data_IF_648676120865
#
_entry.id   IF_648676120865
#
_cell.length_a   1.000
_cell.length_b   1.000
_cell.length_c   1.000
_cell.angle_alpha   90.00
_cell.angle_beta   90.00
_cell.angle_gamma   90.00
#
_symmetry.space_group_name_H-M   'P 1'
#
loop_
_entity.id
_entity.type
_entity.pdbx_description
1 polymer ?
#
# COMPACT_ATOMS: atom_id res chain seq x y z
N UNK A 1 -74.32 -23.90 40.70
CA UNK A 1 -73.09 -23.44 40.35
C UNK A 1 -73.11 -24.30 39.00
N UNK A 2 -73.94 -23.76 37.66
CA UNK A 2 -73.69 -22.53 37.35
C UNK A 2 -72.10 -22.35 36.49
N UNK A 3 -71.98 -23.18 35.17
CA UNK A 3 -72.46 -23.01 34.02
C UNK A 3 -71.61 -23.50 32.94
N UNK A 4 -72.20 -24.61 31.71
CA UNK A 4 -71.82 -24.30 30.29
C UNK A 4 -70.63 -24.38 29.75
N UNK A 5 -70.39 -25.15 29.27
CA UNK A 5 -70.37 -25.38 27.40
C UNK A 5 -69.33 -25.09 26.28
N UNK A 6 -68.88 -25.46 25.84
CA UNK A 6 -69.46 -26.44 24.33
C UNK A 6 -68.08 -26.82 23.34
N UNK A 7 -68.24 -27.70 23.12
CA UNK A 7 -68.03 -28.75 21.43
C UNK A 7 -67.05 -27.60 20.15
N UNK A 8 -66.89 -27.90 19.33
CA UNK A 8 -66.60 -28.75 18.54
C UNK A 8 -65.60 -29.22 17.51
N UNK A 9 -64.76 -29.96 17.15
CA UNK A 9 -64.71 -30.40 16.06
C UNK A 9 -64.80 -29.50 14.27
N UNK A 10 -64.00 -29.78 13.77
CA UNK A 10 -63.32 -29.85 12.24
C UNK A 10 -64.04 -28.89 11.69
N UNK A 11 -63.29 -28.53 9.80
CA UNK A 11 -63.94 -27.78 8.89
C UNK A 11 -64.50 -26.90 8.44
N UNK A 12 -63.82 -25.53 7.98
CA UNK A 12 -64.52 -25.31 6.79
C UNK A 12 -64.08 -24.17 5.87
N UNK A 13 -63.33 -23.97 5.05
CA UNK A 13 -62.85 -23.02 3.85
C UNK A 13 -63.52 -21.11 3.80
N UNK A 14 -61.93 -20.71 3.80
CA UNK A 14 -62.20 -19.76 2.84
C UNK A 14 -62.37 -18.23 3.05
N UNK A 15 -61.68 -17.25 3.31
CA UNK A 15 -61.46 -16.17 2.04
C UNK A 15 -60.30 -15.42 2.63
N UNK A 16 -59.26 -14.96 2.08
CA UNK A 16 -58.74 -13.71 1.59
C UNK A 16 -57.58 -13.28 2.48
N UNK A 17 -56.88 -12.59 2.17
CA UNK A 17 -55.94 -11.94 1.55
C UNK A 17 -54.70 -11.25 1.83
N UNK A 18 -53.24 -11.75 1.44
CA UNK A 18 -52.08 -10.53 1.61
C UNK A 18 -51.88 -10.53 2.52
N UNK A 19 -50.54 -11.42 2.72
CA UNK A 19 -49.19 -10.27 3.03
C UNK A 19 -48.06 -11.50 2.29
N UNK A 20 -47.42 -10.25 1.76
CA UNK A 20 -46.11 -10.75 1.29
C UNK A 20 -45.11 -10.38 2.08
N UNK A 21 -44.20 -11.67 2.03
CA UNK A 21 -42.85 -11.56 2.39
C UNK A 21 -42.08 -12.91 1.73
N UNK A 22 -41.53 -12.41 0.68
CA UNK A 22 -40.40 -12.55 -0.22
C UNK A 22 -39.34 -12.74 0.67
N UNK A 23 -38.57 -13.55 2.00
CA UNK A 23 -37.11 -13.77 2.36
C UNK A 23 -36.36 -13.45 1.12
N UNK A 24 -36.13 -12.49 0.42
CA UNK A 24 -34.63 -12.31 -0.39
C UNK A 24 -33.81 -12.37 0.35
N UNK A 25 -32.93 -13.78 0.94
CA UNK A 25 -31.57 -14.02 1.19
C UNK A 25 -30.51 -13.10 0.35
N UNK A 26 -30.63 -12.31 0.21
CA UNK A 26 -29.74 -11.52 -0.11
C UNK A 26 -28.24 -11.91 0.31
N UNK A 27 -27.81 -13.07 -0.89
CA UNK A 27 -26.28 -13.57 -1.23
C UNK A 27 -25.59 -12.06 -1.40
N UNK A 28 -24.86 -11.41 -0.42
CA UNK A 28 -24.01 -10.62 -0.70
C UNK A 28 -22.64 -11.63 -0.74
N UNK A 29 -22.37 -11.42 -2.26
CA UNK A 29 -21.29 -11.88 -2.50
C UNK A 29 -19.89 -11.15 -1.71
N UNK A 30 -19.34 -11.04 -0.91
CA UNK A 30 -18.09 -10.92 -0.72
C UNK A 30 -17.07 -10.43 -1.89
N UNK A 31 -16.83 -8.90 -2.44
CA UNK A 31 -16.29 -8.85 -3.45
C UNK A 31 -14.66 -9.17 -2.55
N UNK A 32 -14.33 -10.22 -2.72
CA UNK A 32 -12.89 -10.02 -2.31
C UNK A 32 -12.25 -9.56 -3.38
N UNK A 33 -11.86 -8.24 -3.40
CA UNK A 33 -10.51 -7.53 -3.96
C UNK A 33 -9.41 -8.31 -3.88
N UNK A 34 -9.03 -9.42 -4.25
CA UNK A 34 -8.06 -10.21 -4.24
C UNK A 34 -7.53 -9.41 -5.59
N UNK A 35 -7.38 -8.18 -5.81
CA UNK A 35 -6.81 -7.68 -6.83
C UNK A 35 -5.54 -7.49 -7.07
N UNK A 36 -5.41 -8.82 -8.04
CA UNK A 36 -3.83 -8.70 -8.64
C UNK A 36 -3.17 -7.48 -8.41
N UNK A 37 -2.24 -7.10 -7.21
CA UNK A 37 -1.45 -6.57 -6.98
C UNK A 37 -0.17 -5.99 -8.15
N UNK A 38 -1.07 -5.51 -9.25
CA UNK A 38 0.44 -4.78 -9.94
C UNK A 38 0.84 -4.21 -9.34
N UNK A 39 2.27 -4.54 -9.40
CA UNK A 39 3.48 -3.82 -8.66
C UNK A 39 3.47 -2.39 -9.09
N UNK A 40 2.60 -1.51 -8.81
CA UNK A 40 2.36 0.01 -9.10
C UNK A 40 2.90 0.73 -8.15
N UNK A 41 3.97 1.45 -8.69
CA UNK A 41 4.90 2.35 -7.80
C UNK A 41 4.18 3.63 -7.83
N UNK A 42 4.68 3.98 -6.10
CA UNK A 42 4.24 5.06 -5.58
C UNK A 42 4.97 6.32 -5.32
N UNK A 43 5.08 7.42 -5.12
CA UNK A 43 6.03 8.35 -4.61
C UNK A 43 5.30 9.04 -3.71
N UNK A 44 6.92 9.60 -2.46
CA UNK A 44 6.27 10.65 -1.82
C UNK A 44 6.86 12.24 -2.00
N UNK A 45 6.63 13.17 -1.75
CA UNK A 45 6.94 14.55 -1.79
C UNK A 45 8.70 14.57 -1.52
N UNK A 46 8.99 13.63 -0.86
CA UNK A 46 10.41 13.36 -0.29
C UNK A 46 11.30 12.72 -1.49
N UNK A 47 10.59 12.61 -2.58
CA UNK A 47 11.08 11.54 -4.34
C UNK A 47 11.52 10.21 -3.92
N UNK A 48 11.82 9.72 -2.95
CA UNK A 48 11.32 8.11 -2.29
C UNK A 48 10.24 7.30 -3.32
N UNK A 49 10.24 6.16 -3.88
CA UNK A 49 9.14 5.51 -4.28
C UNK A 49 9.09 4.14 -3.51
N UNK A 50 7.69 3.80 -3.40
CA UNK A 50 7.60 2.44 -3.04
C UNK A 50 7.02 1.32 -4.37
N UNK A 51 7.19 0.01 -4.48
CA UNK A 51 6.21 -0.41 -5.38
C UNK A 51 6.07 -2.09 -4.87
N UNK A 52 4.52 -2.20 -4.46
CA UNK A 52 4.45 -2.96 -3.60
C UNK A 52 3.61 -4.55 -4.39
N UNK A 53 4.11 -5.43 -3.79
CA UNK A 53 3.71 -7.36 -4.52
C UNK A 53 3.70 -7.66 -3.36
N UNK A 54 1.97 -8.22 -3.16
CA UNK A 54 1.53 -8.79 -1.91
C UNK A 54 1.50 -7.77 -1.02
N UNK A 55 2.52 -8.01 -0.02
CA UNK A 55 2.57 -7.27 1.27
C UNK A 55 4.27 -7.11 1.61
N UNK A 56 4.62 -7.34 0.40
CA UNK A 56 6.30 -6.85 0.55
C UNK A 56 6.60 -5.15 -0.33
N UNK A 57 6.70 -4.46 0.15
CA UNK A 57 7.11 -2.96 -0.34
C UNK A 57 8.46 -2.85 -1.34
N UNK A 58 8.87 -2.54 -1.73
CA UNK A 58 10.34 -2.44 -2.50
C UNK A 58 10.60 -1.51 -2.48
N UNK A 59 11.66 -0.19 -1.89
CA UNK A 59 12.11 1.26 -1.51
C UNK A 59 12.68 1.29 -2.55
N UNK A 60 12.89 2.67 -3.04
CA UNK A 60 14.42 3.42 -3.42
C UNK A 60 14.40 5.08 -3.42
N UNK A 61 15.04 5.48 -4.42
CA UNK A 61 14.64 6.98 -4.49
C UNK A 61 14.22 7.48 -6.20
N UNK A 62 13.90 8.51 -6.84
CA UNK A 62 13.25 8.54 -7.80
C UNK A 62 14.14 9.14 -8.93
N UNK A 63 13.96 8.63 -10.04
CA UNK A 63 14.84 10.11 -11.32
C UNK A 63 15.18 10.89 -11.19
N UNK A 64 14.60 11.40 -10.67
CA UNK A 64 14.80 12.65 -9.83
C UNK A 64 15.68 13.34 -9.07
N UNK A 65 15.44 12.58 -7.78
CA UNK A 65 16.35 12.30 -6.84
C UNK A 65 17.74 12.21 -7.01
N UNK A 66 17.68 11.20 -8.07
CA UNK A 66 19.27 10.82 -8.04
C UNK A 66 19.59 12.04 -8.92
N UNK A 67 19.25 12.53 -9.88
CA UNK A 67 19.89 13.70 -10.73
C UNK A 67 20.34 14.62 -9.84
N UNK A 68 19.38 15.11 -8.86
CA UNK A 68 19.60 16.48 -7.89
C UNK A 68 20.47 15.53 -7.57
N UNK A 69 21.07 14.75 -6.79
CA UNK A 69 22.24 14.15 -6.45
C UNK A 69 23.01 14.11 -6.92
N UNK A 70 23.17 13.57 -8.03
CA UNK A 70 24.40 13.30 -8.82
C UNK A 70 25.18 11.87 -8.63
N UNK A 71 26.62 11.95 -9.18
CA UNK A 71 27.12 10.58 -8.91
C UNK A 71 26.89 10.01 -7.69
N UNK A 72 26.21 8.68 -7.38
CA UNK A 72 26.24 8.56 -6.05
C UNK A 72 27.36 7.63 -5.41
N UNK A 73 28.05 8.19 -4.27
CA UNK A 73 29.38 6.87 -3.97
C UNK A 73 29.16 6.20 -2.87
N UNK A 74 28.27 6.42 -1.75
CA UNK A 74 27.77 6.17 -0.62
C UNK A 74 26.04 5.84 -0.54
N UNK A 75 25.84 4.58 0.28
CA UNK A 75 24.86 4.41 0.78
C UNK A 75 24.77 4.09 1.85
N UNK A 76 24.27 4.38 2.60
CA UNK A 76 23.83 3.60 4.24
C UNK A 76 22.45 3.13 4.51
N UNK A 77 22.52 1.99 3.98
CA UNK A 77 21.07 1.23 4.25
C UNK A 77 20.22 0.22 5.18
N UNK A 78 19.01 0.44 6.14
CA UNK A 78 18.49 0.11 7.12
C UNK A 78 19.01 -1.46 7.19
N UNK A 79 19.24 -2.58 8.23
CA UNK A 79 19.16 -3.64 8.11
C UNK A 79 18.17 -4.28 8.20
N UNK A 80 17.52 -5.35 8.23
CA UNK A 80 16.77 -6.34 8.08
C UNK A 80 16.67 -6.48 9.67
N UNK A 81 14.76 -6.60 10.17
CA UNK A 81 14.61 -6.55 11.15
C UNK A 81 14.57 -5.23 11.77
N UNK A 82 14.96 -4.08 11.46
CA UNK A 82 14.45 -2.65 11.47
C UNK A 82 13.22 -2.44 11.30
N UNK A 83 12.16 -1.58 12.30
CA UNK A 83 10.84 -1.10 12.17
C UNK A 83 10.93 0.87 12.11
N UNK A 84 10.15 0.52 11.25
CA UNK A 84 9.95 2.25 10.74
C UNK A 84 8.20 2.22 10.74
N UNK A 85 8.63 3.96 11.15
CA UNK A 85 6.93 4.13 10.80
C UNK A 85 6.88 5.14 9.25
N UNK A 86 5.90 5.43 8.69
CA UNK A 86 6.26 6.45 7.67
C UNK A 86 6.34 7.68 7.81
N UNK A 87 7.87 7.95 6.60
CA UNK A 87 8.08 9.17 7.17
C UNK A 87 9.02 9.20 8.11
N UNK A 88 9.34 8.10 8.91
CA UNK A 88 10.74 8.02 9.47
C UNK A 88 12.42 8.00 8.52
N UNK A 89 13.13 9.02 9.22
CA UNK A 89 14.44 8.65 8.47
C UNK A 89 15.08 6.96 8.72
N UNK A 90 14.93 6.47 7.80
CA UNK A 90 15.79 5.21 7.34
C UNK A 90 17.14 4.18 6.80
N UNK A 91 17.60 5.71 6.44
CA UNK A 91 19.11 5.91 5.57
C UNK A 91 19.59 7.03 5.25
N UNK A 92 20.90 6.85 4.43
CA UNK A 92 21.19 8.38 3.64
C UNK A 92 22.04 8.01 2.58
N UNK A 93 21.57 8.60 2.05
CA UNK A 93 22.94 8.22 0.52
C UNK A 93 23.63 9.57 0.19
N UNK A 94 24.61 9.16 0.01
CA UNK A 94 25.67 10.82 -0.10
C UNK A 94 26.66 10.50 -1.94
N UNK A 95 26.77 11.74 -2.38
CA UNK A 95 27.40 12.11 -3.09
C UNK A 95 28.71 12.84 -3.44
N UNK A 96 29.85 13.27 -4.31
CA UNK A 96 30.63 13.91 -4.30
C UNK A 96 29.85 15.63 -4.27
N UNK A 97 28.76 15.79 -4.48
CA UNK A 97 28.18 17.15 -4.47
C UNK A 97 27.38 17.36 -3.18
N UNK A 98 26.28 16.61 -2.26
CA UNK A 98 25.50 16.31 -1.41
C UNK A 98 25.03 15.32 -1.03
N UNK A 99 24.73 15.15 0.35
CA UNK A 99 23.89 14.36 1.41
C UNK A 99 22.46 14.32 1.41
N UNK A 100 21.58 13.21 1.41
CA UNK A 100 20.51 13.12 1.54
C UNK A 100 19.95 11.96 2.67
N UNK A 101 19.20 12.62 3.51
CA UNK A 101 18.11 11.63 4.53
C UNK A 101 17.76 11.01 3.70
N UNK A 102 17.29 9.81 3.33
CA UNK A 102 16.11 8.79 3.14
C UNK A 102 15.11 8.65 4.10
N UNK A 103 13.28 8.34 3.47
CA UNK A 103 12.54 8.14 4.32
C UNK A 103 11.88 6.95 3.94
N UNK A 104 11.57 6.27 5.15
CA UNK A 104 10.28 5.00 4.74
C UNK A 104 8.83 5.94 3.71
N UNK A 105 8.43 5.26 2.70
CA UNK A 105 7.33 5.62 2.26
C UNK A 105 6.14 4.98 3.25
N UNK A 106 6.58 3.98 3.58
CA UNK A 106 5.29 3.11 4.36
C UNK A 106 5.81 2.63 6.10
N UNK A 107 4.76 2.74 6.78
CA UNK A 107 5.05 1.81 8.17
C UNK A 107 5.43 0.03 7.61
N UNK A 108 6.52 -0.29 8.81
CA UNK A 108 6.71 -1.72 8.36
C UNK A 108 7.95 -2.51 9.07
N UNK A 109 8.39 -3.36 8.52
CA UNK A 109 9.58 -3.64 8.94
C UNK A 109 10.45 -4.07 7.54
N UNK A 110 11.75 -4.04 7.88
CA UNK A 110 12.62 -4.26 6.17
C UNK A 110 13.19 -5.85 6.51
N UNK A 111 12.75 -6.25 5.89
CA UNK A 111 13.00 -7.70 5.23
C UNK A 111 14.64 -7.88 4.27
N UNK A 112 15.23 -7.13 3.67
CA UNK A 112 16.25 -7.59 2.99
C UNK A 112 16.69 -6.15 2.80
N UNK A 113 17.83 -5.80 2.80
CA UNK A 113 18.98 -4.19 2.04
C UNK A 113 19.44 -4.52 0.79
N UNK A 114 19.62 -3.93 -0.25
CA UNK A 114 19.99 -4.15 -0.86
C UNK A 114 22.04 -3.94 -1.01
N UNK A 115 22.35 -5.16 -0.59
CA UNK A 115 23.58 -4.86 -0.27
C UNK A 115 24.32 -4.75 -2.11
N UNK A 116 24.15 -5.04 -3.30
CA UNK A 116 24.50 -4.79 -4.09
C UNK A 116 24.94 -2.92 -4.36
N UNK A 117 24.04 -2.36 -3.65
CA UNK A 117 24.18 -1.06 -4.16
C UNK A 117 24.97 -0.55 -3.23
N UNK A 118 25.15 -1.36 -1.29
CA UNK A 118 26.24 -0.92 -1.01
C UNK A 118 27.43 -1.18 -1.28
N UNK A 119 28.00 -2.20 -1.80
CA UNK A 119 29.12 -1.99 -2.51
C UNK A 119 29.15 -1.62 -4.13
N UNK A 120 28.40 -1.30 -4.56
CA UNK A 120 28.45 -0.23 -5.79
C UNK A 120 27.32 0.63 -6.18
N UNK A 121 27.48 2.00 -5.38
CA UNK A 121 26.21 3.06 -4.89
C UNK A 121 25.47 3.24 -6.59
N UNK A 122 26.71 3.63 -7.84
CA UNK A 122 26.05 3.87 -8.80
C UNK A 122 24.85 3.36 -9.62
N UNK A 123 24.59 1.99 -9.25
CA UNK A 123 23.41 1.71 -9.47
C UNK A 123 22.57 2.15 -9.27
N UNK A 124 21.89 3.14 -7.88
CA UNK A 124 21.25 4.02 -7.71
C UNK A 124 20.83 5.08 -9.28
N UNK A 125 21.69 5.92 -9.64
CA UNK A 125 22.08 6.39 -10.85
C UNK A 125 21.43 5.75 -12.35
N UNK A 126 22.31 4.34 -12.27
CA UNK A 126 22.13 4.43 -13.61
C UNK A 126 20.55 3.06 -13.68
N UNK A 127 20.37 2.34 -12.57
CA UNK A 127 18.95 1.50 -12.66
C UNK A 127 18.27 1.96 -11.40
N UNK A 128 17.68 3.21 -11.34
CA UNK A 128 17.09 3.50 -10.19
C UNK A 128 15.90 2.79 -9.88
N UNK A 129 15.40 1.94 -11.31
CA UNK A 129 13.89 1.44 -10.96
C UNK A 129 14.02 -0.04 -11.13
N UNK A 130 15.05 -0.17 -11.30
CA UNK A 130 15.36 -1.83 -11.32
C UNK A 130 16.36 -2.45 -10.32
N UNK A 131 17.55 -2.67 -11.01
CA UNK A 131 18.60 -3.00 -9.57
C UNK A 131 19.16 -1.72 -8.52
N UNK A 132 18.36 -0.73 -8.60
CA UNK A 132 19.16 0.33 -8.03
C UNK A 132 17.83 0.63 -6.67
N UNK A 133 16.99 -0.09 -6.26
CA UNK A 133 16.15 -0.23 -5.16
C UNK A 133 17.26 -0.12 -3.80
N UNK A 134 16.62 0.32 -2.28
CA UNK A 134 17.56 0.40 -1.41
C UNK A 134 16.89 -0.77 -0.78
N UNK A 135 15.88 -0.75 -0.07
CA UNK A 135 15.76 -1.76 0.95
C UNK A 135 13.96 -2.70 0.51
N UNK A 136 13.95 -3.45 0.80
CA UNK A 136 12.47 -3.95 0.85
C UNK A 136 11.52 -4.02 2.46
N UNK A 137 10.52 -3.85 2.63
CA UNK A 137 9.76 -3.72 3.76
C UNK A 137 8.53 -4.53 3.35
N UNK A 138 8.08 -5.30 4.77
CA UNK A 138 6.52 -5.56 4.91
C UNK A 138 5.96 -4.99 5.45
N UNK A 139 5.03 -4.68 4.44
CA UNK A 139 3.97 -3.63 4.94
C UNK A 139 3.77 -3.65 6.39
N UNK A 140 3.16 -2.95 7.72
CA UNK A 140 2.14 -3.12 8.68
C UNK A 140 0.95 -2.08 8.22
N UNK A 141 1.00 -1.60 7.71
CA UNK A 141 -0.36 -0.72 7.09
C UNK A 141 -0.62 -0.50 6.01
N UNK A 142 -0.81 -1.31 4.72
CA UNK A 142 -1.42 -0.76 3.00
C UNK A 142 -1.98 0.15 2.54
N UNK A 143 -3.10 0.52 3.80
CA UNK A 143 -3.84 1.84 3.14
C UNK A 143 -2.87 3.08 3.34
N UNK A 144 -1.86 3.13 4.00
CA UNK A 144 -0.82 4.57 3.68
C UNK A 144 -0.01 4.22 2.27
N UNK A 145 -0.32 3.37 1.05
CA UNK A 145 0.11 3.42 0.25
C UNK A 145 -1.14 4.13 -0.90
N UNK A 146 -2.13 4.02 -0.47
CA UNK A 146 -3.31 4.89 -1.05
C UNK A 146 -2.98 6.32 -0.72
N UNK A 147 -2.44 6.82 -0.44
CA UNK A 147 -1.92 8.58 0.13
C UNK A 147 -1.24 8.72 -0.49
N UNK A 148 0.07 7.98 -0.92
CA UNK A 148 1.08 7.80 -2.12
C UNK A 148 0.32 8.33 -3.00
N UNK A 149 1.51 9.40 -4.26
CA UNK A 149 1.62 10.32 -5.27
C UNK A 149 1.45 8.83 -6.43
N UNK A 150 0.44 8.46 -7.39
CA UNK A 150 0.77 7.38 -8.27
C UNK A 150 1.65 8.38 -9.16
N UNK A 151 2.00 7.87 -10.18
CA UNK A 151 3.27 8.44 -11.20
C UNK A 151 2.45 9.56 -12.32
N UNK A 152 1.42 9.59 -12.29
CA UNK A 152 0.86 10.92 -13.20
C UNK A 152 0.96 12.61 -11.95
N UNK A 153 0.53 12.23 -10.82
CA UNK A 153 0.45 13.13 -10.06
C UNK A 153 1.91 13.49 -9.38
N UNK A 154 2.91 12.20 -9.46
CA UNK A 154 4.17 12.60 -9.23
C UNK A 154 4.91 13.41 -10.10
N UNK A 155 4.58 13.20 -11.63
CA UNK A 155 4.77 14.01 -12.52
C UNK A 155 4.59 15.56 -12.64
N UNK A 156 3.28 15.40 -12.36
CA UNK A 156 2.37 16.96 -11.66
C UNK A 156 3.25 17.76 -11.17
N UNK A 157 3.90 16.41 -9.84
CA UNK A 157 4.08 17.85 -8.99
C UNK A 157 5.85 18.12 -9.02
N UNK A 158 6.24 17.45 -10.04
CA UNK A 158 7.55 17.79 -10.30
C UNK A 158 7.23 19.14 -11.32
N UNK A 159 6.61 19.11 -12.15
CA UNK A 159 6.64 20.41 -13.19
C UNK A 159 5.93 21.33 -12.65
N UNK A 160 4.55 21.53 -11.52
CA UNK A 160 4.93 22.24 -10.42
C UNK A 160 5.67 23.44 -9.70
N UNK A 161 6.84 21.96 -8.90
CA UNK A 161 7.76 22.40 -8.54
C UNK A 161 9.32 23.44 -9.28
N UNK A 162 9.07 23.36 -10.23
CA UNK A 162 10.37 23.48 -10.96
C UNK A 162 9.92 25.18 -11.71
N UNK A 163 8.78 25.54 -11.33
CA UNK A 163 8.33 26.96 -12.03
C UNK A 163 8.44 28.01 -10.61
#
# INVERSE_FOLDING_TARGET
MVLIAKFARVLQQSQKVLHSSLSLQQNFRQFSVSALLNAERRYTEKHEWVSVEGNTGSVGISKYAQEALGDVVFAQLPDPGTVFKQGDECGALESVKAASEVYSPVSGEVTEKNTKVEDSPGLINSHTYTDGWLFKIKLSNASEVDKLMTEDQYNKFLEEADH
#
